data_IF_287778157445
#
_entry.id   IF_287778157445
#
_cell.length_a   1.000
_cell.length_b   1.000
_cell.length_c   1.000
_cell.angle_alpha   90.00
_cell.angle_beta   90.00
_cell.angle_gamma   90.00
#
_symmetry.space_group_name_H-M   'P 1'
#
loop_
_entity.id
_entity.type
_entity.pdbx_description
1 polymer ?
#
# COMPACT_ATOMS: atom_id res chain seq x y z
N UNK A 1 -10.67 9.32 -6.20
CA UNK A 1 -9.17 9.51 -6.09
C UNK A 1 -9.01 9.30 -5.05
N UNK A 2 -7.40 9.06 -4.29
CA UNK A 2 -6.57 8.49 -3.20
C UNK A 2 -6.66 9.99 -2.24
N UNK A 3 -7.39 10.27 -1.61
CA UNK A 3 -6.69 11.42 -0.67
C UNK A 3 -5.49 11.39 0.49
N UNK A 4 -4.64 12.39 -0.59
CA UNK A 4 -2.95 12.45 0.40
C UNK A 4 -3.64 12.22 1.76
N UNK A 5 -4.47 13.05 2.65
CA UNK A 5 -4.38 12.73 4.33
C UNK A 5 -4.97 11.77 4.39
N UNK A 6 -5.74 10.70 3.67
CA UNK A 6 -6.02 9.37 4.20
C UNK A 6 -5.13 8.59 4.08
N UNK A 7 -4.42 8.59 3.34
CA UNK A 7 -2.77 8.04 2.86
C UNK A 7 -1.64 8.04 3.99
N UNK A 8 -1.50 9.41 4.39
CA UNK A 8 -0.67 10.03 5.24
C UNK A 8 -1.51 9.03 6.53
N UNK A 9 -2.33 8.79 6.90
CA UNK A 9 -2.98 8.69 8.17
C UNK A 9 -2.78 6.89 7.98
N UNK A 10 -3.16 6.17 6.98
CA UNK A 10 -2.66 4.88 7.03
C UNK A 10 -1.16 4.71 7.29
N UNK A 11 -0.75 5.39 6.44
CA UNK A 11 0.99 5.12 6.65
C UNK A 11 1.53 5.51 8.10
N UNK A 12 0.73 6.16 8.99
CA UNK A 12 1.33 6.56 10.10
C UNK A 12 0.51 5.55 11.27
N UNK A 13 -0.41 5.02 10.53
CA UNK A 13 -1.49 3.70 11.48
C UNK A 13 -0.47 2.32 11.38
N UNK A 14 0.52 1.92 10.25
CA UNK A 14 0.81 0.75 9.86
C UNK A 14 2.30 1.06 10.83
N UNK A 15 2.75 -0.18 11.71
CA UNK A 15 3.95 -0.26 11.71
C UNK A 15 4.55 -0.86 10.78
N UNK A 16 4.27 -1.54 9.53
CA UNK A 16 4.91 -1.74 8.82
C UNK A 16 5.32 -0.20 7.50
N UNK A 17 5.49 -0.77 6.21
CA UNK A 17 5.58 0.34 5.50
C UNK A 17 4.54 0.42 4.63
N UNK A 18 4.15 1.86 3.95
CA UNK A 18 3.22 1.92 3.09
C UNK A 18 3.97 2.57 1.91
N UNK A 19 3.71 1.93 0.63
CA UNK A 19 4.75 2.46 -0.41
C UNK A 19 3.86 3.23 -1.73
N UNK A 20 4.01 4.38 -1.71
CA UNK A 20 3.32 5.37 -2.85
C UNK A 20 4.26 5.26 -4.26
N UNK A 21 3.72 5.79 -5.32
CA UNK A 21 4.21 5.90 -6.77
C UNK A 21 5.63 6.64 -6.64
N UNK A 22 5.56 7.35 -6.01
CA UNK A 22 6.36 8.59 -5.56
C UNK A 22 7.41 7.61 -4.89
N UNK A 23 7.99 7.18 -3.84
CA UNK A 23 8.56 6.04 -3.00
C UNK A 23 9.43 5.54 -3.81
N UNK A 24 11.26 5.99 -3.68
CA UNK A 24 11.90 4.94 -4.55
C UNK A 24 11.99 3.32 -4.74
N UNK A 25 11.86 2.78 -3.36
CA UNK A 25 11.02 1.02 -3.57
C UNK A 25 9.99 0.66 -4.32
N UNK A 26 9.29 1.65 -4.23
CA UNK A 26 7.80 1.45 -4.95
C UNK A 26 7.78 0.52 -6.42
N UNK A 27 8.57 0.73 -7.11
CA UNK A 27 9.23 -0.30 -8.50
C UNK A 27 9.48 -1.17 -8.31
N UNK A 28 10.10 -1.47 -7.25
CA UNK A 28 10.71 -2.21 -6.77
C UNK A 28 9.75 -3.57 -5.53
N UNK A 29 8.79 -2.76 -4.51
CA UNK A 29 7.98 -3.23 -4.12
C UNK A 29 6.73 -4.32 -5.12
N UNK A 30 6.72 -3.76 -6.45
CA UNK A 30 5.54 -4.33 -7.15
C UNK A 30 6.34 -5.09 -8.05
N UNK A 31 7.15 -5.33 -8.46
CA UNK A 31 7.67 -6.71 -9.03
C UNK A 31 7.39 -8.02 -8.23
N UNK A 32 6.33 -8.67 -8.98
CA UNK A 32 5.82 -10.15 -8.84
C UNK A 32 7.04 -11.11 -9.71
N UNK A 33 7.32 -12.49 -9.76
CA UNK A 33 7.69 -13.61 -10.39
C UNK A 33 7.81 -13.75 -11.44
N UNK A 34 6.45 -13.35 -12.00
CA UNK A 34 6.25 -13.31 -13.68
C UNK A 34 6.50 -11.74 -14.03
N UNK A 35 7.52 -11.80 -14.20
CA UNK A 35 8.72 -10.37 -15.09
C UNK A 35 7.58 -10.20 -16.31
N UNK A 36 6.73 -10.78 -16.92
CA UNK A 36 5.23 -10.67 -17.87
C UNK A 36 4.31 -9.56 -17.30
N UNK A 37 4.11 -9.25 -15.87
CA UNK A 37 2.90 -8.83 -14.97
C UNK A 37 3.70 -7.40 -14.66
N UNK A 38 3.74 -6.40 -15.46
CA UNK A 38 3.85 -4.90 -15.03
C UNK A 38 2.35 -4.34 -14.24
N UNK A 39 2.01 -4.31 -13.16
CA UNK A 39 1.11 -3.78 -12.60
C UNK A 39 1.58 -2.43 -12.24
N UNK A 40 0.66 -1.30 -11.44
CA UNK A 40 1.06 -0.18 -10.71
C UNK A 40 0.30 0.19 -9.99
N UNK A 41 -0.03 -0.53 -8.92
CA UNK A 41 -0.99 -0.60 -7.94
C UNK A 41 -1.33 1.17 -7.71
N UNK A 42 -2.09 1.52 -7.01
CA UNK A 42 -2.00 3.03 -6.05
C UNK A 42 -1.17 2.81 -5.08
N UNK A 43 -1.15 1.66 -4.09
CA UNK A 43 -0.52 1.45 -2.62
C UNK A 43 -0.15 0.44 -2.82
N UNK A 44 1.06 0.31 -1.82
CA UNK A 44 1.43 -0.97 -1.63
C UNK A 44 1.94 -1.16 -0.08
N UNK A 45 1.36 -2.21 0.51
CA UNK A 45 1.30 -2.07 2.20
C UNK A 45 2.14 -3.31 2.54
N UNK A 46 3.95 -2.96 3.03
CA UNK A 46 4.27 -4.13 3.76
C UNK A 46 3.64 -4.45 5.15
N UNK A 47 3.14 -5.09 5.29
CA UNK A 47 2.62 -5.73 6.82
C UNK A 47 3.37 -5.75 7.90
N UNK A 48 3.65 -5.96 8.80
CA UNK A 48 4.42 -6.71 9.99
C UNK A 48 3.65 -7.31 10.53
N UNK A 49 2.08 -7.42 10.62
CA UNK A 49 1.41 -8.80 11.59
C UNK A 49 0.12 -8.06 11.50
N UNK A 50 -0.75 -8.80 11.71
CA UNK A 50 -2.22 -8.77 12.16
C UNK A 50 -2.74 -7.61 12.16
N UNK A 51 -2.14 -6.48 12.81
CA UNK A 51 -2.92 -5.24 13.13
C UNK A 51 -3.16 -4.22 12.10
N UNK A 52 -1.80 -4.82 11.50
CA UNK A 52 -1.37 -3.81 9.73
C UNK A 52 -2.78 -4.10 8.84
N UNK A 53 -2.11 -5.64 8.45
CA UNK A 53 -3.70 -6.08 7.89
C UNK A 53 -4.84 -5.63 8.14
N UNK A 54 -5.38 -5.58 9.16
CA UNK A 54 -6.94 -5.30 9.69
C UNK A 54 -7.36 -3.76 9.13
N UNK A 55 -5.83 -3.11 9.51
CA UNK A 55 -6.06 -1.06 9.20
C UNK A 55 -6.32 -1.38 7.73
N UNK A 56 -5.57 -1.93 6.84
CA UNK A 56 -5.28 -1.85 5.28
C UNK A 56 -6.56 -2.43 4.63
N UNK A 57 -7.06 -3.42 5.40
CA UNK A 57 -8.38 -3.91 4.63
C UNK A 57 -9.95 -3.30 5.25
N UNK A 58 -9.52 -2.33 6.24
CA UNK A 58 -10.45 -1.70 5.86
C UNK A 58 -10.43 -0.04 5.58
N UNK A 59 -9.13 0.38 5.31
CA UNK A 59 -8.97 1.44 4.57
C UNK A 59 -9.07 0.91 3.24
N UNK A 60 -8.76 -0.10 2.28
CA UNK A 60 -9.07 -0.57 0.36
C UNK A 60 -10.76 -0.55 0.81
N UNK A 61 -11.26 -1.02 2.20
CA UNK A 61 -13.16 -1.15 1.64
C UNK A 61 -13.44 0.70 1.66
N UNK A 62 -13.01 0.90 2.76
CA UNK A 62 -13.57 2.72 2.58
C UNK A 62 -12.94 3.41 1.28
N UNK A 63 -12.20 2.69 0.44
CA UNK A 63 -11.85 4.17 -0.60
C UNK A 63 -12.21 3.05 -1.61
N UNK A 64 -13.17 1.61 -1.66
CA UNK A 64 -13.15 1.23 -2.80
C UNK A 64 -11.89 0.78 -4.31
N UNK A 65 -11.12 0.07 -3.14
CA UNK A 65 -9.77 -0.63 -3.74
C UNK A 65 -9.98 -1.98 -3.65
#
# INVERSE_FOLDING_TARGET
>A
MLDDSQTKELRTSLRGQLLCPEDSDYDKGRKVFNAMIDRRPALIARCTGAVDVIACVRFAREQDL
#
